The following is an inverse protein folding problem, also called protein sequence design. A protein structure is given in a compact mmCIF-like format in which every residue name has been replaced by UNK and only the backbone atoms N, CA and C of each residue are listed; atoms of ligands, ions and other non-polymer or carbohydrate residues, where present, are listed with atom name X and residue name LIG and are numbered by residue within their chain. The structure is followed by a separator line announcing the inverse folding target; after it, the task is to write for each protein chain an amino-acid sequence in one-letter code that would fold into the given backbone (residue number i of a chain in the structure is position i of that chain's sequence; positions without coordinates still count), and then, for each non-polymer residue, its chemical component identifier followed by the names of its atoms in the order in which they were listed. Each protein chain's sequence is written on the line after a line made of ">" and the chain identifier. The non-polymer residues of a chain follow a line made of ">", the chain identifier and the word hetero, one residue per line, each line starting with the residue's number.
data_IF_429947986989
#
_entry.id   IF_429947986989
#
_cell.length_a   1.000
_cell.length_b   1.000
_cell.length_c   1.000
_cell.angle_alpha   90.00
_cell.angle_beta   90.00
_cell.angle_gamma   90.00
#
_symmetry.space_group_name_H-M   'P 1'
#
loop_
_entity.id
_entity.type
_entity.pdbx_description
1 polymer ?
#
# COMPACT_ATOMS: atom_id res chain seq x y z
N UNK A 1 36.81 58.53 -23.44
CA UNK A 1 37.89 59.34 -24.06
C UNK A 1 37.49 58.53 -25.59
N UNK A 2 37.15 59.23 -26.35
CA UNK A 2 36.99 59.16 -28.09
C UNK A 2 36.26 58.11 -28.42
N UNK A 3 35.02 58.55 -29.16
CA UNK A 3 34.29 59.35 -29.84
C UNK A 3 34.48 59.19 -31.07
N UNK A 4 34.13 59.01 -32.39
CA UNK A 4 33.63 59.79 -33.87
C UNK A 4 33.72 58.21 -34.87
N UNK A 5 32.64 58.04 -35.63
CA UNK A 5 32.05 59.20 -36.53
C UNK A 5 31.07 58.54 -37.47
N UNK A 6 30.03 59.25 -38.15
CA UNK A 6 29.02 58.80 -38.44
C UNK A 6 29.69 58.88 -40.39
N UNK A 7 29.10 57.87 -41.38
CA UNK A 7 28.99 58.22 -42.81
C UNK A 7 28.12 58.01 -43.05
N UNK A 8 27.53 59.35 -43.82
CA UNK A 8 26.49 59.07 -44.64
C UNK A 8 26.57 59.54 -46.12
N UNK A 9 26.00 57.90 -47.01
CA UNK A 9 26.37 58.87 -48.10
C UNK A 9 24.58 58.54 -49.11
N UNK A 10 24.73 60.05 -49.80
CA UNK A 10 23.71 60.13 -50.27
C UNK A 10 23.98 59.66 -51.92
N UNK A 11 22.67 58.88 -52.17
CA UNK A 11 23.10 58.34 -53.72
C UNK A 11 21.71 58.99 -54.62
N UNK A 12 21.45 59.90 -55.54
CA UNK A 12 20.17 60.26 -55.86
C UNK A 12 19.85 59.43 -57.01
N UNK A 13 18.22 59.67 -57.02
CA UNK A 13 17.30 58.90 -57.85
C UNK A 13 17.17 59.63 -58.91
N UNK A 14 17.58 58.99 -60.11
CA UNK A 14 16.93 59.05 -61.46
C UNK A 14 15.53 58.25 -61.96
N UNK A 15 14.69 58.93 -62.38
CA UNK A 15 13.16 58.48 -62.25
C UNK A 15 13.60 58.36 -64.07
N UNK A 16 13.12 57.28 -64.23
CA UNK A 16 12.46 56.74 -65.70
C UNK A 16 11.37 56.14 -65.39
N UNK A 17 10.28 57.04 -66.09
CA UNK A 17 9.06 56.92 -66.42
C UNK A 17 8.40 55.86 -67.35
N UNK A 18 8.49 54.64 -67.12
CA UNK A 18 7.76 53.52 -68.50
C UNK A 18 6.06 53.42 -67.97
N UNK A 19 5.49 53.48 -68.56
CA UNK A 19 3.72 52.77 -68.42
C UNK A 19 3.89 51.51 -68.89
N UNK A 20 3.71 50.68 -68.46
CA UNK A 20 3.72 49.15 -68.46
C UNK A 20 2.68 48.87 -67.79
N UNK A 21 1.61 48.17 -67.74
CA UNK A 21 0.32 47.96 -67.13
C UNK A 21 0.37 46.31 -66.44
N UNK A 22 0.17 46.97 -65.20
CA UNK A 22 0.19 46.00 -64.03
C UNK A 22 -0.45 44.91 -63.97
N UNK A 23 -0.23 43.79 -64.57
CA UNK A 23 -0.46 42.27 -64.07
C UNK A 23 -0.43 42.38 -62.70
N UNK A 24 -1.79 42.33 -62.20
CA UNK A 24 -1.91 41.66 -60.59
C UNK A 24 -1.09 40.17 -60.43
N UNK A 25 -0.59 40.29 -59.42
CA UNK A 25 0.09 39.12 -58.86
C UNK A 25 -0.98 38.11 -58.06
N UNK A 26 -1.45 37.19 -58.98
CA UNK A 26 -2.45 36.04 -57.38
C UNK A 26 -2.16 36.73 -56.38
N UNK A 27 -3.00 36.54 -55.67
CA UNK A 27 -2.97 36.70 -54.13
C UNK A 27 -2.24 35.12 -53.47
N UNK A 28 -1.78 35.42 -52.59
CA UNK A 28 -0.91 34.16 -52.32
C UNK A 28 -2.10 33.13 -51.41
N UNK A 29 -2.41 32.09 -51.79
CA UNK A 29 -3.39 31.19 -51.47
C UNK A 29 -3.31 31.15 -49.81
N UNK A 30 -4.32 31.17 -49.12
CA UNK A 30 -4.67 30.87 -47.35
C UNK A 30 -3.60 29.60 -47.04
N UNK A 31 -2.58 30.29 -46.16
CA UNK A 31 -1.97 29.18 -45.18
C UNK A 31 -3.11 28.22 -44.70
N UNK A 32 -2.77 26.76 -45.15
CA UNK A 32 -3.29 25.54 -44.47
C UNK A 32 -4.05 25.95 -42.61
N UNK A 33 -5.52 25.65 -43.03
CA UNK A 33 -5.61 25.94 -41.59
C UNK A 33 -4.50 24.94 -40.96
N UNK A 34 -3.63 25.59 -39.62
CA UNK A 34 -3.08 24.79 -38.39
C UNK A 34 -4.07 23.86 -37.52
N UNK A 35 -3.72 22.54 -37.87
CA UNK A 35 -4.43 21.10 -37.72
C UNK A 35 -4.98 21.67 -36.18
N UNK A 36 -5.82 21.50 -35.55
CA UNK A 36 -6.52 21.20 -34.28
C UNK A 36 -5.46 20.85 -33.27
N UNK A 37 -4.89 21.88 -32.27
CA UNK A 37 -4.09 21.09 -31.14
C UNK A 37 -4.36 19.76 -30.69
N UNK A 38 -3.82 18.65 -30.28
CA UNK A 38 -4.13 17.64 -30.04
C UNK A 38 -4.53 17.93 -28.28
N UNK A 39 -5.71 17.35 -27.78
CA UNK A 39 -6.85 17.60 -26.20
C UNK A 39 -5.44 17.43 -25.99
N UNK A 40 -5.57 18.67 -24.52
CA UNK A 40 -4.52 18.87 -23.65
C UNK A 40 -5.44 17.24 -22.64
N UNK A 41 -4.57 16.36 -22.15
CA UNK A 41 -4.50 15.18 -21.24
C UNK A 41 -5.03 15.89 -20.01
N UNK A 42 -6.02 15.43 -19.62
CA UNK A 42 -6.65 14.89 -18.49
C UNK A 42 -5.79 14.33 -17.02
N UNK A 43 -4.66 15.17 -16.10
CA UNK A 43 -3.87 14.45 -15.89
C UNK A 43 -4.25 13.81 -14.29
N UNK A 44 -4.71 12.79 -14.01
CA UNK A 44 -5.13 12.03 -12.55
C UNK A 44 -3.74 11.71 -12.11
N UNK A 45 -3.50 11.88 -10.61
CA UNK A 45 -2.65 11.81 -9.58
C UNK A 45 -3.40 10.43 -8.66
N UNK A 46 -2.70 9.56 -8.81
CA UNK A 46 -2.92 8.60 -7.21
C UNK A 46 -2.12 8.71 -6.58
N UNK A 47 -2.07 8.61 -5.17
CA UNK A 47 -0.92 8.61 -3.95
C UNK A 47 -1.21 6.83 -4.02
N UNK A 48 0.15 6.63 -3.74
CA UNK A 48 0.33 5.15 -2.96
C UNK A 48 1.10 5.42 -1.68
N UNK A 49 0.88 4.89 -0.52
CA UNK A 49 1.57 4.51 0.34
C UNK A 49 2.05 3.32 1.14
N UNK A 50 3.13 3.09 1.21
CA UNK A 50 3.38 1.56 2.21
C UNK A 50 4.47 1.63 2.89
N UNK A 51 5.21 0.40 3.40
CA UNK A 51 6.79 0.64 3.64
C UNK A 51 7.23 0.23 2.64
N UNK A 52 8.17 0.89 2.15
CA UNK A 52 8.73 0.61 0.89
C UNK A 52 10.51 0.55 1.54
N UNK A 53 11.00 1.03 2.85
CA UNK A 53 12.03 1.00 3.82
C UNK A 53 11.67 0.05 5.17
N UNK A 54 13.67 -0.70 5.86
CA UNK A 54 12.88 -1.05 6.87
C UNK A 54 12.28 -2.65 6.70
N UNK A 55 12.53 -3.58 7.91
CA UNK A 55 12.08 -5.01 7.99
C UNK A 55 10.98 -5.51 7.09
N UNK A 56 9.66 -5.17 7.10
CA UNK A 56 8.66 -5.01 5.83
C UNK A 56 8.67 -4.27 5.03
N UNK A 57 9.80 -3.96 4.34
CA UNK A 57 10.08 -3.23 2.70
C UNK A 57 8.94 -4.46 1.90
N UNK A 58 9.51 -5.37 1.46
CA UNK A 58 8.67 -6.60 0.72
C UNK A 58 7.33 -6.35 0.80
N UNK A 59 6.55 -6.06 1.56
CA UNK A 59 5.20 -6.16 1.93
C UNK A 59 4.87 -4.48 0.53
N UNK A 60 5.57 -4.00 1.35
CA UNK A 60 5.28 -2.02 0.72
C UNK A 60 5.47 -2.51 -0.75
N UNK A 61 6.44 -2.76 -0.78
CA UNK A 61 6.68 -2.85 -2.67
C UNK A 61 6.14 -3.55 -3.33
N UNK A 62 5.39 -4.98 -2.70
CA UNK A 62 4.27 -5.58 -3.03
C UNK A 62 3.41 -4.81 -4.12
N UNK A 63 2.77 -3.87 -2.93
CA UNK A 63 1.48 -3.41 -2.94
C UNK A 63 1.88 -2.01 -3.95
N UNK A 64 2.77 -1.60 -3.44
CA UNK A 64 3.16 -0.24 -4.73
C UNK A 64 3.42 -1.35 -6.49
N UNK A 65 3.97 -2.01 -6.33
CA UNK A 65 3.76 -2.76 -7.50
C UNK A 65 2.72 -2.73 -8.44
N UNK A 66 1.37 -3.39 -7.71
CA UNK A 66 0.30 -3.63 -7.45
C UNK A 66 -0.38 -2.49 -8.49
N UNK A 67 -0.04 -1.01 -7.37
CA UNK A 67 -0.59 0.12 -7.61
C UNK A 67 -0.18 0.57 -9.29
N UNK A 68 1.37 0.52 -9.01
CA UNK A 68 2.18 0.44 -10.54
C UNK A 68 1.75 -0.12 -12.07
N UNK A 69 1.41 -1.43 -11.67
CA UNK A 69 0.84 -2.44 -12.71
C UNK A 69 -1.02 -1.99 -13.53
N UNK A 70 -1.53 -1.46 -12.23
CA UNK A 70 -3.19 -1.12 -12.67
C UNK A 70 -2.88 0.50 -13.41
N UNK A 71 -2.02 1.20 -12.95
CA UNK A 71 -1.88 2.43 -13.55
C UNK A 71 -1.23 2.38 -14.95
N UNK A 72 -0.44 1.49 -15.16
CA UNK A 72 0.08 1.00 -16.68
C UNK A 72 -0.71 0.50 -17.63
N UNK A 73 -1.95 -0.07 -17.08
CA UNK A 73 -2.92 -0.71 -17.77
C UNK A 73 -4.02 0.42 -18.10
N UNK A 74 -4.37 1.44 -17.17
CA UNK A 74 -5.06 2.24 -17.42
C UNK A 74 -4.67 3.14 -18.93
N UNK A 75 -3.35 3.45 -18.54
CA UNK A 75 -2.56 4.33 -19.49
C UNK A 75 -2.58 3.60 -20.87
N UNK A 76 -2.26 2.44 -20.52
CA UNK A 76 -2.16 1.94 -21.92
C UNK A 76 -3.95 1.32 -22.43
N UNK A 77 -5.09 1.35 -21.58
CA UNK A 77 -6.28 1.53 -22.06
C UNK A 77 -6.67 2.77 -22.83
N UNK A 78 -5.99 3.87 -22.75
CA UNK A 78 -6.31 5.16 -23.05
C UNK A 78 -7.87 5.47 -22.83
N UNK A 79 -7.92 5.77 -21.37
CA UNK A 79 -8.84 5.67 -20.59
C UNK A 79 -9.43 7.39 -20.89
N UNK A 80 -10.89 7.30 -20.89
CA UNK A 80 -11.52 9.09 -21.32
C UNK A 80 -12.08 9.15 -20.30
N UNK A 81 -12.12 10.67 -19.66
CA UNK A 81 -12.85 11.00 -18.49
C UNK A 81 -13.43 12.67 -19.02
N UNK A 82 -14.81 12.99 -18.98
CA UNK A 82 -15.21 14.03 -19.71
C UNK A 82 -14.91 14.02 -20.74
N UNK A 83 -14.95 13.30 -21.81
CA UNK A 83 -14.33 13.56 -22.87
C UNK A 83 -12.94 13.69 -22.97
N UNK A 84 -11.83 13.62 -22.32
CA UNK A 84 -10.78 14.10 -22.30
C UNK A 84 -9.54 12.87 -22.07
N UNK A 85 -8.77 12.28 -23.01
CA UNK A 85 -7.62 11.50 -22.61
C UNK A 85 -7.16 11.80 -21.35
N UNK A 86 -7.33 10.43 -20.39
CA UNK A 86 -6.53 10.78 -19.03
C UNK A 86 -5.04 10.18 -19.11
N UNK A 87 -4.33 10.84 -17.99
CA UNK A 87 -3.19 10.48 -17.73
C UNK A 87 -3.13 10.40 -16.07
N UNK A 88 -2.79 8.73 -15.97
CA UNK A 88 -2.56 8.54 -14.54
C UNK A 88 -1.14 8.22 -14.00
N UNK A 89 -1.00 9.02 -13.10
CA UNK A 89 0.52 9.42 -12.41
C UNK A 89 0.40 9.07 -11.44
N UNK A 90 1.41 7.73 -10.70
CA UNK A 90 1.40 7.28 -9.36
C UNK A 90 2.55 8.39 -8.45
N UNK A 91 1.97 8.84 -7.06
CA UNK A 91 3.01 9.33 -6.25
C UNK A 91 3.40 8.49 -5.36
N UNK A 92 3.92 7.51 -5.38
CA UNK A 92 4.76 7.02 -3.76
C UNK A 92 5.56 7.65 -3.27
N UNK A 93 5.03 7.47 -1.44
CA UNK A 93 5.53 7.46 -0.38
C UNK A 93 5.90 6.31 0.58
N UNK A 94 7.10 6.51 1.40
CA UNK A 94 7.32 5.49 2.24
C UNK A 94 6.68 6.00 3.93
N UNK A 95 6.22 5.26 4.32
CA UNK A 95 5.63 4.87 5.90
C UNK A 95 6.31 4.00 6.92
N UNK A 96 7.48 3.64 5.98
CA UNK A 96 8.01 3.08 7.25
C UNK A 96 7.57 2.11 8.21
N UNK A 97 6.15 1.90 7.83
CA UNK A 97 5.30 1.49 8.73
C UNK A 97 5.63 2.04 10.51
N UNK A 98 5.70 3.56 10.19
CA UNK A 98 5.69 4.23 11.34
C UNK A 98 3.94 5.46 11.33
N UNK A 99 3.54 5.15 12.08
CA UNK A 99 2.30 6.11 12.02
C UNK A 99 2.87 7.56 11.89
N UNK A 100 3.65 7.99 12.28
CA UNK A 100 3.94 9.63 12.26
C UNK A 100 4.66 9.51 11.07
N UNK A 101 5.61 8.70 10.14
CA UNK A 101 5.81 9.00 8.75
C UNK A 101 4.32 8.73 8.36
N UNK A 102 3.61 8.16 8.43
CA UNK A 102 1.80 7.96 7.83
C UNK A 102 1.20 8.75 7.53
N UNK A 103 0.99 9.56 8.44
CA UNK A 103 0.14 10.79 8.70
C UNK A 103 1.29 11.95 8.21
N UNK A 104 2.65 12.19 7.88
CA UNK A 104 3.60 13.04 7.11
C UNK A 104 3.10 12.39 5.65
N UNK A 105 3.45 11.19 5.07
CA UNK A 105 3.51 10.67 3.90
C UNK A 105 2.01 11.65 3.30
N UNK A 106 0.50 11.36 4.21
CA UNK A 106 -0.75 11.42 4.10
C UNK A 106 -0.70 13.08 3.73
N UNK A 107 0.05 13.85 4.48
CA UNK A 107 -0.21 15.12 4.37
C UNK A 107 0.50 15.28 3.43
N UNK A 108 1.32 15.11 2.56
CA UNK A 108 2.38 15.10 1.34
C UNK A 108 1.56 15.10 0.50
N UNK A 109 0.78 13.81 0.43
CA UNK A 109 0.06 13.49 -1.11
C UNK A 109 -1.67 14.74 -1.29
N UNK A 110 -1.51 14.97 -0.03
CA UNK A 110 -2.66 15.99 0.20
C UNK A 110 -2.54 17.63 -0.43
N UNK A 111 -1.14 17.76 -0.15
CA UNK A 111 -0.16 18.98 -0.51
C UNK A 111 0.01 19.15 -2.36
N UNK A 112 0.23 17.54 -2.49
CA UNK A 112 0.38 17.42 -4.03
C UNK A 112 -0.97 17.16 -4.85
N UNK A 113 -2.02 17.66 -4.19
CA UNK A 113 -3.28 17.16 -4.52
C UNK A 113 -3.83 16.15 -4.96
N UNK A 114 -3.69 14.93 -4.97
CA UNK A 114 -3.88 13.43 -5.37
C UNK A 114 -5.62 13.70 -5.70
N UNK A 115 -5.75 12.83 -6.43
CA UNK A 115 -7.67 12.45 -6.66
C UNK A 115 -8.06 11.01 -5.67
N UNK A 116 -7.07 10.46 -5.53
CA UNK A 116 -7.05 9.41 -4.51
C UNK A 116 -6.01 8.47 -4.04
N UNK A 117 -6.51 7.85 -2.84
CA UNK A 117 -5.14 7.20 -2.59
C UNK A 117 -5.24 5.15 -2.26
N UNK A 118 -4.19 5.08 -2.78
CA UNK A 118 -3.78 3.39 -2.31
C UNK A 118 -3.00 3.03 -1.73
N UNK A 119 -3.19 2.57 -0.30
CA UNK A 119 -2.74 2.55 0.80
C UNK A 119 -3.13 2.69 1.91
N UNK A 120 -3.33 3.08 3.27
CA UNK A 120 -1.50 2.59 3.71
C UNK A 120 -1.46 0.98 3.43
N UNK A 121 -0.49 0.54 3.83
CA UNK A 121 -0.48 -1.16 4.12
C UNK A 121 -0.91 -0.97 5.52
N UNK A 122 -0.12 -0.80 6.29
CA UNK A 122 -0.19 -1.43 8.19
C UNK A 122 -1.32 -0.95 8.48
N UNK A 123 -1.95 -1.40 9.55
CA UNK A 123 -3.75 -0.93 10.26
C UNK A 123 -3.06 0.78 10.63
N UNK A 124 -1.96 0.19 11.23
CA UNK A 124 -1.39 1.33 12.70
C UNK A 124 -0.60 2.92 11.48
N UNK A 125 -0.64 2.35 10.59
CA UNK A 125 -0.25 3.83 9.32
C UNK A 125 -1.99 4.22 9.06
N UNK A 126 -2.69 3.35 8.96
CA UNK A 126 -4.09 3.84 7.69
C UNK A 126 -4.86 4.04 8.36
N UNK A 127 -4.83 4.22 9.63
CA UNK A 127 -6.29 4.46 10.43
C UNK A 127 -5.91 6.01 10.84
N UNK A 128 -4.80 6.57 11.58
CA UNK A 128 -4.92 7.75 11.61
C UNK A 128 -4.49 8.70 10.08
N UNK A 129 -3.68 8.33 9.23
CA UNK A 129 -3.91 8.72 7.76
C UNK A 129 -4.85 9.05 7.07
N UNK A 130 -6.39 8.55 7.29
CA UNK A 130 -7.67 8.33 6.81
C UNK A 130 -7.99 9.59 7.27
N UNK A 131 -8.14 9.81 8.84
CA UNK A 131 -8.35 11.27 8.91
C UNK A 131 -7.68 12.44 8.10
N UNK A 132 -6.62 12.51 7.50
CA UNK A 132 -6.14 13.41 6.74
C UNK A 132 -6.64 13.19 5.33
N UNK A 133 -6.73 12.19 5.00
CA UNK A 133 -7.14 12.00 3.69
C UNK A 133 -9.07 12.44 3.60
N UNK A 134 -9.68 11.84 4.75
CA UNK A 134 -11.06 12.82 4.96
C UNK A 134 -11.27 14.44 5.11
N UNK A 135 -10.21 14.67 5.82
CA UNK A 135 -10.47 16.24 5.97
C UNK A 135 -10.09 16.90 4.96
N UNK A 136 -9.20 16.57 3.96
CA UNK A 136 -9.01 17.15 2.08
C UNK A 136 -9.80 16.09 1.11
N UNK A 137 -11.18 15.48 1.54
CA UNK A 137 -12.11 15.07 0.86
C UNK A 137 -11.21 13.83 -0.25
N UNK A 138 -10.42 13.69 -0.03
CA UNK A 138 -9.34 12.84 -0.84
C UNK A 138 -10.22 11.44 -0.41
N UNK A 139 -10.51 10.17 -1.26
CA UNK A 139 -11.03 8.90 -0.73
C UNK A 139 -9.72 7.98 -0.99
N UNK A 140 -9.55 7.06 0.32
CA UNK A 140 -8.33 6.24 0.37
C UNK A 140 -9.11 4.86 0.54
N UNK A 141 -8.45 3.96 -0.26
CA UNK A 141 -8.57 2.58 -0.15
C UNK A 141 -6.95 1.71 -0.09
N UNK A 142 -7.34 0.80 1.21
CA UNK A 142 -6.37 0.25 1.90
C UNK A 142 -6.40 -1.24 0.89
N UNK A 143 -5.37 -1.80 0.42
CA UNK A 143 -5.38 -2.69 0.05
C UNK A 143 -5.48 -4.04 1.03
N UNK A 144 -4.42 -3.30 2.20
CA UNK A 144 -4.32 -4.42 3.32
C UNK A 144 -4.28 -4.50 4.74
N UNK A 145 -4.89 -2.80 5.09
CA UNK A 145 -4.88 -2.78 6.64
C UNK A 145 -6.55 -3.44 6.77
N UNK A 146 -6.17 -4.22 7.98
CA UNK A 146 -7.54 -5.40 7.91
C UNK A 146 -8.19 -4.98 9.41
N UNK A 147 -7.64 -3.76 10.43
CA UNK A 147 -8.35 -3.39 11.29
C UNK A 147 -9.42 -2.54 11.40
N UNK A 148 -10.81 -3.22 11.57
CA UNK A 148 -12.28 -2.51 12.00
C UNK A 148 -12.47 -0.79 11.81
N UNK A 149 -11.62 -0.82 13.18
CA UNK A 149 -11.26 0.64 13.43
C UNK A 149 -10.98 1.65 12.18
N UNK A 150 -10.76 0.88 11.32
CA UNK A 150 -10.28 2.21 9.87
C UNK A 150 -11.47 2.45 9.04
N UNK A 151 -12.84 1.54 9.20
CA UNK A 151 -13.56 1.97 8.40
C UNK A 151 -15.03 1.91 9.02
N UNK A 152 -14.50 2.36 10.76
CA UNK A 152 -15.66 2.22 11.51
C UNK A 152 -15.74 3.44 12.31
N UNK A 153 -14.33 4.50 11.88
CA UNK A 153 -14.48 5.78 12.14
C UNK A 153 -15.47 7.00 12.17
N UNK A 154 -15.78 6.45 10.46
CA UNK A 154 -17.43 7.64 10.05
C UNK A 154 -16.96 8.18 9.28
N UNK A 155 -15.91 8.13 8.43
CA UNK A 155 -15.58 8.62 7.18
C UNK A 155 -15.97 8.22 5.99
N UNK A 156 -16.65 9.09 5.58
CA UNK A 156 -17.28 8.11 4.46
C UNK A 156 -15.58 8.39 3.04
N UNK A 157 -14.75 8.47 2.89
CA UNK A 157 -13.57 8.33 1.75
C UNK A 157 -12.62 7.23 2.55
N UNK A 158 -12.82 6.24 3.94
CA UNK A 158 -11.90 5.17 4.06
C UNK A 158 -12.55 3.89 3.65
N UNK A 159 -11.98 3.38 2.46
CA UNK A 159 -12.68 1.76 2.17
C UNK A 159 -11.29 0.64 2.58
N UNK A 160 -11.62 -0.65 2.17
CA UNK A 160 -10.79 -1.73 2.26
C UNK A 160 -11.23 -2.57 1.02
N UNK A 161 -10.55 -3.53 0.39
CA UNK A 161 -11.03 -4.48 -0.64
C UNK A 161 -10.56 -5.47 0.00
N UNK A 162 -10.29 -5.90 0.88
CA UNK A 162 -9.93 -7.31 1.94
C UNK A 162 -10.97 -7.71 3.12
N UNK A 163 -10.74 -8.67 3.66
CA UNK A 163 -11.84 -9.26 5.01
C UNK A 163 -11.18 -8.06 6.09
N UNK A 164 -11.71 -7.85 7.21
CA UNK A 164 -10.95 -7.69 8.08
C UNK A 164 -10.87 -8.42 9.33
N UNK A 165 -10.38 -8.28 10.69
CA UNK A 165 -9.63 -8.77 11.74
C UNK A 165 -10.94 -9.58 12.51
N UNK A 166 -12.16 -8.99 12.65
CA UNK A 166 -13.44 -9.95 12.85
C UNK A 166 -13.39 -11.08 11.99
N UNK A 167 -13.26 -11.44 10.84
CA UNK A 167 -13.74 -12.13 9.77
C UNK A 167 -12.30 -13.08 9.94
N UNK A 168 -11.37 -12.79 9.85
CA UNK A 168 -9.87 -13.34 9.81
C UNK A 168 -9.96 -13.71 11.39
N UNK A 169 -9.94 -13.19 12.12
CA UNK A 169 -9.92 -13.51 13.41
C UNK A 169 -10.57 -14.90 14.34
N UNK A 170 -11.95 -15.04 13.59
CA UNK A 170 -13.03 -15.80 13.62
C UNK A 170 -12.65 -16.72 12.68
N UNK A 171 -12.04 -16.77 11.76
CA UNK A 171 -11.62 -18.13 10.81
C UNK A 171 -10.52 -19.08 11.57
N UNK A 172 -9.78 -18.39 12.13
CA UNK A 172 -8.30 -18.52 12.71
C UNK A 172 -8.54 -19.66 14.22
N UNK A 173 -9.70 -18.55 15.05
CA UNK A 173 -10.25 -19.26 16.04
C UNK A 173 -11.20 -20.77 15.55
N UNK A 174 -11.96 -20.54 14.69
CA UNK A 174 -12.96 -22.04 14.38
C UNK A 174 -11.72 -22.77 13.99
N UNK A 175 -10.40 -22.37 12.75
CA UNK A 175 -9.67 -23.55 12.61
C UNK A 175 -8.72 -24.03 14.09
N UNK A 176 -8.23 -23.08 14.93
CA UNK A 176 -7.49 -23.64 16.49
C UNK A 176 -8.53 -24.61 16.87
N UNK A 177 -9.84 -24.34 17.11
CA UNK A 177 -10.58 -25.32 17.77
C UNK A 177 -11.49 -26.24 17.29
N UNK A 178 -11.90 -26.18 16.19
CA UNK A 178 -12.47 -26.82 14.98
C UNK A 178 -11.30 -27.96 14.79
N UNK A 179 -10.18 -27.68 13.81
CA UNK A 179 -9.27 -28.69 13.46
C UNK A 179 -7.99 -28.96 13.98
N UNK A 180 -7.39 -28.26 14.80
CA UNK A 180 -6.61 -27.98 15.45
C UNK A 180 -6.66 -29.20 16.55
N UNK A 181 -8.04 -28.79 17.06
CA UNK A 181 -8.95 -29.20 18.51
C UNK A 181 -7.68 -28.92 19.52
N UNK A 182 -7.25 -27.79 19.15
CA UNK A 182 -6.47 -27.08 20.45
C UNK A 182 -7.57 -27.08 21.84
N UNK A 183 -6.83 -27.47 22.82
CA UNK A 183 -7.56 -26.78 24.15
C UNK A 183 -7.03 -25.27 25.10
N UNK A 184 -5.60 -25.45 24.65
CA UNK A 184 -4.92 -24.32 25.80
C UNK A 184 -4.21 -23.23 24.17
N UNK A 185 -4.38 -22.13 24.48
CA UNK A 185 -3.85 -21.01 23.61
C UNK A 185 -2.74 -20.09 23.94
N UNK A 186 -1.98 -20.03 23.96
CA UNK A 186 -0.75 -18.62 24.10
C UNK A 186 -1.09 -17.64 23.50
N UNK A 187 -1.34 -16.30 23.22
CA UNK A 187 -1.44 -14.88 22.90
C UNK A 187 -0.02 -14.41 22.61
N UNK A 188 0.19 -14.15 21.59
CA UNK A 188 1.56 -12.94 21.65
C UNK A 188 1.21 -11.64 20.74
N UNK A 189 1.06 -10.87 21.14
CA UNK A 189 0.94 -9.30 20.14
C UNK A 189 1.99 -8.49 19.75
N UNK A 190 2.02 -7.51 19.09
CA UNK A 190 3.68 -6.91 18.73
C UNK A 190 2.90 -5.65 19.19
N UNK A 191 1.77 -4.95 19.57
CA UNK A 191 1.26 -4.12 20.34
C UNK A 191 0.90 -2.77 18.94
N UNK A 192 0.93 -3.57 18.56
CA UNK A 192 0.79 -2.35 16.52
C UNK A 192 -0.98 -2.72 16.74
N UNK A 193 -1.67 -1.77 15.85
CA UNK A 193 -2.98 -1.80 15.31
C UNK A 193 -3.34 -3.30 14.94
N UNK A 194 -2.36 -3.38 14.21
CA UNK A 194 -2.68 -4.56 13.63
C UNK A 194 -2.68 -6.30 14.39
N UNK A 195 -1.26 -5.55 15.02
CA UNK A 195 -1.33 -7.30 15.50
C UNK A 195 -1.99 -7.32 16.74
N UNK A 196 -2.51 -6.13 17.95
CA UNK A 196 -2.40 -6.46 19.04
C UNK A 196 -4.69 -6.74 18.75
N UNK A 197 -5.03 -5.65 17.27
CA UNK A 197 -6.33 -5.65 17.09
C UNK A 197 -7.07 -7.19 16.48
N UNK A 198 -5.87 -7.60 16.03
CA UNK A 198 -6.31 -8.97 15.41
C UNK A 198 -6.37 -10.57 16.17
N UNK A 199 -5.19 -10.36 17.34
CA UNK A 199 -4.84 -11.12 18.47
C UNK A 199 -6.56 -11.18 19.20
N UNK A 200 -6.77 -9.75 19.96
CA UNK A 200 -7.94 -9.80 20.28
C UNK A 200 -9.12 -10.19 19.85
N UNK A 201 -9.66 -10.08 18.31
CA UNK A 201 -10.30 -10.97 18.10
C UNK A 201 -10.10 -12.46 17.68
N UNK A 202 -9.04 -13.17 17.90
CA UNK A 202 -8.48 -14.16 17.76
C UNK A 202 -9.08 -14.93 19.48
N UNK A 203 -8.27 -14.45 20.32
CA UNK A 203 -8.77 -14.56 21.63
C UNK A 203 -10.22 -14.73 21.71
N UNK A 204 -11.15 -13.34 21.48
CA UNK A 204 -12.89 -13.73 21.58
C UNK A 204 -13.24 -14.67 21.10
N UNK A 205 -13.22 -15.28 19.83
CA UNK A 205 -13.16 -16.56 18.60
C UNK A 205 -12.86 -17.60 19.62
N UNK A 206 -11.60 -17.90 19.92
CA UNK A 206 -11.18 -19.01 20.77
C UNK A 206 -11.87 -19.10 22.17
N UNK A 207 -12.16 -18.10 22.57
CA UNK A 207 -12.40 -17.84 24.16
C UNK A 207 -14.01 -18.43 23.83
N UNK A 208 -14.99 -17.85 22.27
CA UNK A 208 -16.47 -18.70 22.40
C UNK A 208 -16.91 -19.87 21.92
N UNK A 209 -15.18 -21.06 21.67
CA UNK A 209 -15.39 -22.42 21.47
C UNK A 209 -14.89 -22.80 22.67
N UNK A 210 -14.79 -22.44 23.78
CA UNK A 210 -13.88 -22.86 24.81
C UNK A 210 -12.80 -23.63 24.84
N UNK A 211 -11.78 -22.81 24.11
CA UNK A 211 -10.59 -22.49 24.12
C UNK A 211 -10.14 -22.01 25.66
N UNK A 212 -8.80 -21.92 26.33
CA UNK A 212 -8.49 -21.99 27.35
C UNK A 212 -7.34 -20.99 26.82
N UNK A 213 -7.17 -19.80 27.70
CA UNK A 213 -6.04 -18.61 27.38
C UNK A 213 -5.23 -18.64 28.18
N UNK A 214 -4.34 -19.65 28.10
CA UNK A 214 -3.30 -19.74 29.14
C UNK A 214 -2.22 -18.28 29.27
N UNK A 215 -2.45 -18.15 28.26
CA UNK A 215 -0.92 -16.90 28.16
C UNK A 215 -1.09 -15.91 27.46
N UNK A 216 -1.46 -14.01 27.88
CA UNK A 216 -1.79 -12.98 26.82
C UNK A 216 -0.34 -12.28 26.88
N UNK A 217 0.54 -12.41 26.47
CA UNK A 217 1.91 -11.56 25.98
C UNK A 217 1.92 -10.65 25.15
N UNK A 218 3.07 -9.60 25.05
CA UNK A 218 3.12 -8.83 24.34
C UNK A 218 4.67 -8.73 23.84
N UNK A 219 5.08 -8.06 22.71
CA UNK A 219 6.20 -7.92 22.28
C UNK A 219 6.45 -6.81 21.42
N UNK A 220 7.01 -6.56 20.79
CA UNK A 220 7.18 -5.12 19.85
C UNK A 220 7.01 -5.43 18.80
N UNK A 221 7.30 -4.18 17.75
CA UNK A 221 7.22 -4.55 16.23
C UNK A 221 8.41 -4.38 15.88
N UNK A 222 9.38 -4.32 16.62
CA UNK A 222 10.99 -4.01 16.67
C UNK A 222 12.02 -5.27 17.10
N UNK A 223 11.11 -6.11 18.51
CA UNK A 223 12.10 -6.78 18.66
C UNK A 223 12.10 -8.18 17.87
N UNK A 224 13.42 -8.89 18.51
CA UNK A 224 14.18 -10.31 17.68
C UNK A 224 14.18 -10.70 18.76
N UNK A 225 14.66 -11.34 20.32
CA UNK A 225 14.80 -11.69 21.34
C UNK A 225 13.20 -12.06 21.76
N UNK A 226 13.07 -13.23 21.90
CA UNK A 226 11.59 -13.59 22.52
C UNK A 226 11.61 -14.90 23.45
N UNK A 227 12.70 -15.02 24.24
CA UNK A 227 13.58 -16.56 25.22
C UNK A 227 12.50 -16.21 26.07
N UNK A 228 12.48 -14.94 26.95
CA UNK A 228 12.10 -14.70 27.81
C UNK A 228 10.48 -15.08 28.23
N UNK A 229 9.46 -14.31 26.92
CA UNK A 229 8.29 -14.08 26.80
C UNK A 229 7.63 -15.90 26.37
N UNK A 230 8.88 -16.57 25.76
CA UNK A 230 8.64 -18.18 25.16
C UNK A 230 8.84 -19.06 26.03
N UNK A 231 9.82 -19.10 27.26
CA UNK A 231 9.98 -19.57 28.46
C UNK A 231 8.42 -19.25 29.58
N UNK A 232 8.10 -18.39 29.32
CA UNK A 232 6.61 -18.18 30.10
C UNK A 232 5.69 -18.94 29.66
N UNK A 233 5.53 -19.06 28.47
CA UNK A 233 4.79 -19.74 27.45
C UNK A 233 4.72 -21.53 27.79
N UNK A 234 6.02 -21.86 27.33
CA UNK A 234 6.08 -23.17 27.79
C UNK A 234 5.90 -23.89 28.99
N UNK A 235 6.10 -22.74 30.38
CA UNK A 235 5.60 -23.17 31.55
C UNK A 235 4.40 -23.23 31.18
N UNK A 236 2.71 -23.07 30.54
CA UNK A 236 1.57 -23.00 30.18
C UNK A 236 1.68 -24.22 29.80
N UNK A 237 2.20 -24.79 28.91
CA UNK A 237 1.80 -26.14 28.21
C UNK A 237 0.69 -26.05 26.98
N UNK A 238 0.70 -24.58 26.05
CA UNK A 238 -0.16 -24.41 25.42
C UNK A 238 -0.18 -25.48 24.05
N UNK A 239 -1.09 -26.00 23.39
CA UNK A 239 -1.04 -26.75 22.48
C UNK A 239 -1.02 -25.73 21.26
N UNK A 240 -0.97 -24.42 21.03
CA UNK A 240 -1.23 -23.14 20.08
C UNK A 240 -0.35 -22.02 20.45
N UNK A 241 0.46 -21.34 19.95
CA UNK A 241 1.04 -20.25 20.24
C UNK A 241 0.34 -19.15 18.95
N UNK A 242 -0.68 -18.24 19.46
CA UNK A 242 -1.00 -16.73 17.93
C UNK A 242 -0.09 -16.20 18.17
N UNK A 243 0.50 -15.55 17.48
CA UNK A 243 1.29 -14.42 17.20
C UNK A 243 0.39 -13.48 16.10
N UNK A 244 0.07 -12.16 16.56
CA UNK A 244 -0.23 -10.79 16.12
C UNK A 244 0.65 -10.09 15.70
N UNK A 245 1.19 -10.35 14.62
CA UNK A 245 2.57 -9.48 14.19
C UNK A 245 2.93 -10.04 12.66
N UNK A 246 3.83 -9.28 12.55
CA UNK A 246 4.70 -9.81 10.77
C UNK A 246 5.46 -10.42 10.71
N UNK A 247 5.96 -10.57 10.21
CA UNK A 247 6.76 -11.88 9.21
C UNK A 247 8.49 -11.79 9.61
N UNK A 248 9.15 -10.04 10.07
CA UNK A 248 10.09 -10.19 10.54
C UNK A 248 10.41 -10.41 12.20
N UNK A 249 9.03 -10.74 12.67
CA UNK A 249 9.54 -11.03 13.69
C UNK A 249 8.46 -12.61 14.35
N UNK A 250 8.13 -12.99 13.56
CA UNK A 250 7.62 -14.29 13.63
C UNK A 250 8.13 -15.33 13.19
N UNK A 251 9.13 -15.16 12.38
CA UNK A 251 10.54 -15.80 11.87
C UNK A 251 11.65 -15.99 12.94
N UNK A 252 11.74 -15.24 13.34
CA UNK A 252 13.01 -15.51 14.69
C UNK A 252 12.46 -16.11 16.16
N UNK A 253 10.60 -15.67 16.14
CA UNK A 253 9.68 -16.01 17.52
C UNK A 253 9.73 -17.86 16.61
N UNK A 254 9.59 -18.23 15.34
CA UNK A 254 9.45 -19.74 15.71
C UNK A 254 10.80 -20.37 15.43
N UNK A 255 12.23 -20.00 15.18
CA UNK A 255 12.99 -20.49 15.91
C UNK A 255 13.44 -20.55 17.01
N UNK A 256 12.98 -19.38 18.14
CA UNK A 256 13.06 -19.53 19.53
C UNK A 256 12.63 -20.55 19.96
N UNK A 257 11.10 -20.82 19.10
CA UNK A 257 10.31 -22.00 20.38
C UNK A 257 10.32 -23.21 19.37
N UNK A 258 11.48 -23.33 18.47
CA UNK A 258 11.82 -24.27 18.13
C UNK A 258 13.61 -25.04 19.31
N UNK A 259 14.05 -23.83 19.12
CA UNK A 259 15.26 -24.15 20.19
C UNK A 259 14.73 -24.39 21.58
N UNK A 260 13.68 -24.01 22.24
CA UNK A 260 13.23 -23.92 23.40
C UNK A 260 12.53 -25.27 23.61
N UNK A 261 12.27 -26.35 22.62
CA UNK A 261 11.98 -27.36 22.70
C UNK A 261 9.99 -27.44 22.82
N UNK A 262 9.57 -26.32 22.59
CA UNK A 262 7.95 -25.99 22.74
C UNK A 262 7.34 -26.85 21.49
N UNK A 263 6.36 -27.88 22.02
CA UNK A 263 5.60 -28.69 20.60
C UNK A 263 4.52 -27.71 20.50
N UNK A 264 4.15 -26.63 21.07
CA UNK A 264 2.81 -25.64 20.51
C UNK A 264 3.24 -25.44 19.33
N UNK A 265 1.97 -25.14 18.17
CA UNK A 265 2.13 -25.00 16.77
C UNK A 265 2.01 -23.30 16.99
N UNK A 266 3.18 -22.93 15.93
CA UNK A 266 3.04 -21.22 15.85
C UNK A 266 1.43 -21.05 14.72
N UNK A 267 0.54 -20.06 15.22
CA UNK A 267 -0.11 -19.65 13.90
C UNK A 267 0.17 -18.40 13.95
N UNK A 268 -0.40 -17.66 13.02
CA UNK A 268 -0.41 -15.91 12.53
C UNK A 268 -1.34 -15.57 12.12
N UNK A 269 -1.64 -14.34 11.39
CA UNK A 269 -1.88 -13.47 10.35
C UNK A 269 -1.88 -13.53 9.25
N UNK A 270 -2.24 -12.60 8.49
CA UNK A 270 -1.76 -13.13 6.82
C UNK A 270 -0.23 -11.90 7.14
N UNK A 271 -0.07 -11.18 7.89
CA UNK A 271 0.96 -10.55 8.43
C UNK A 271 2.26 -11.26 8.03
N UNK A 272 2.46 -12.43 8.28
CA UNK A 272 3.24 -13.17 7.91
C UNK A 272 2.95 -14.50 6.78
N UNK A 273 2.26 -14.59 6.47
CA UNK A 273 1.78 -15.61 5.07
C UNK A 273 3.09 -14.67 3.72
N UNK A 274 4.32 -14.89 4.07
CA UNK A 274 5.64 -14.40 3.01
C UNK A 274 6.08 -15.41 2.87
N UNK A 275 7.00 -15.29 1.73
CA UNK A 275 8.06 -16.52 1.34
C UNK A 275 9.69 -16.08 2.52
N UNK A 276 9.45 -14.38 3.24
CA UNK A 276 10.53 -14.15 3.90
C UNK A 276 10.25 -14.56 5.19
N UNK A 277 8.82 -14.96 5.69
CA UNK A 277 8.68 -15.71 6.92
C UNK A 277 9.14 -17.13 6.77
N UNK A 278 9.21 -18.08 5.44
CA UNK A 278 10.12 -19.10 5.26
C UNK A 278 11.05 -19.05 5.40
N UNK A 279 12.03 -18.11 4.60
CA UNK A 279 13.23 -17.80 4.99
C UNK A 279 13.52 -17.59 6.43
N UNK A 280 13.16 -16.55 7.20
CA UNK A 280 13.54 -16.02 8.65
C UNK A 280 13.15 -17.01 9.26
N UNK A 281 12.15 -18.01 9.27
CA UNK A 281 12.32 -19.22 9.75
C UNK A 281 12.96 -20.34 9.70
N UNK A 282 13.70 -20.39 8.32
CA UNK A 282 14.32 -21.62 7.79
C UNK A 282 13.79 -23.04 8.29
N UNK A 283 14.17 -24.13 8.52
CA UNK A 283 13.59 -25.38 9.57
C UNK A 283 12.45 -25.46 10.29
N UNK A 284 12.63 -23.86 11.09
CA UNK A 284 11.32 -23.90 12.15
C UNK A 284 9.82 -23.27 11.43
N UNK A 285 10.04 -23.30 10.36
CA UNK A 285 8.65 -22.83 9.45
C UNK A 285 7.90 -23.87 9.48
N UNK A 286 8.38 -25.19 9.24
CA UNK A 286 7.64 -26.16 8.51
C UNK A 286 6.67 -26.86 10.26
N UNK A 287 5.15 -26.78 9.45
CA UNK A 287 4.23 -26.87 9.97
C UNK A 287 3.68 -25.97 10.77
N UNK A 288 4.35 -24.98 10.77
CA UNK A 288 3.38 -23.96 11.70
C UNK A 288 2.35 -23.07 10.38
N UNK A 289 1.27 -22.46 10.60
CA UNK A 289 0.07 -21.97 10.27
C UNK A 289 0.26 -20.52 10.15
N UNK A 290 -0.69 -19.91 8.64
CA UNK A 290 -0.82 -18.28 8.86
C UNK A 290 -1.99 -18.54 8.08
N UNK A 291 -2.65 -17.44 8.04
CA UNK A 291 -4.22 -17.35 7.59
C UNK A 291 -3.99 -16.80 6.28
N UNK A 292 -5.00 -16.51 5.55
CA UNK A 292 -5.14 -15.28 4.16
C UNK A 292 -6.38 -14.93 4.38
N UNK A 293 -6.16 -13.34 4.14
CA UNK A 293 -7.35 -12.66 4.38
C UNK A 293 -8.08 -12.52 2.61
N UNK A 294 -8.17 -13.47 1.79
CA UNK A 294 -8.71 -13.89 0.31
C UNK A 294 -8.85 -15.16 0.35
N UNK A 295 -9.72 -15.69 -0.82
CA UNK A 295 -9.83 -16.94 -1.33
C UNK A 295 -8.66 -17.34 -2.10
N UNK A 296 -8.15 -18.46 -1.71
CA UNK A 296 -6.86 -18.87 -2.36
C UNK A 296 -6.80 -18.29 -3.73
N UNK A 297 -5.45 -17.69 -4.53
CA UNK A 297 -5.81 -17.29 -5.38
C UNK A 297 -5.24 -18.32 -6.54
N UNK A 298 -5.68 -19.40 -6.37
CA UNK A 298 -5.95 -20.34 -7.93
C UNK A 298 -7.56 -20.00 -7.92
N UNK A 299 -8.36 -19.79 -7.06
CA UNK A 299 -9.48 -19.25 -6.99
C UNK A 299 -10.04 -18.46 -7.84
N UNK A 300 -9.04 -17.23 -7.98
CA UNK A 300 -9.30 -15.74 -8.38
C UNK A 300 -9.77 -15.89 -9.70
N UNK A 301 -10.56 -15.25 -10.04
CA UNK A 301 -10.75 -14.76 -11.27
C UNK A 301 -9.64 -14.14 -12.27
N UNK A 302 -8.91 -14.71 -13.57
CA UNK A 302 -7.98 -14.17 -14.02
C UNK A 302 -6.20 -14.80 -13.56
N UNK A 303 -6.75 -15.42 -12.61
CA UNK A 303 -4.86 -16.30 -12.13
C UNK A 303 -4.34 -17.15 -12.64
N UNK A 304 -4.86 -17.07 -14.02
CA UNK A 304 -4.06 -18.32 -15.11
C UNK A 304 -3.82 -17.26 -16.01
N UNK A 305 -3.70 -15.77 -15.93
CA UNK A 305 -3.76 -14.58 -16.56
C UNK A 305 -2.86 -13.82 -16.33
N UNK A 306 -2.40 -13.28 -14.78
CA UNK A 306 -2.00 -12.72 -14.18
C UNK A 306 -0.57 -13.51 -13.69
#
# INVERSE_FOLDING_TARGET
>A
MQMKMKLAVISAAVILAACGKKEEAPAPAPAPAAAPAPPENLVVKIGHVGPTSGAIAHLGKDNENGAKMAIEELNAAGVMIGGKPAKFELLAEDDAGDPKQGTAAAQKLVDAKVNGVIGHLNSGTTIPASKVYSDAGIVQISPSATNPAYTTQGFKSAFRVIPNDVQQGKAIGDFIADTLKAKKIAIVDDRTAYGQGLADEVEKAAKGKGVEIVKREFTTNTATDFMAILTSIKGAKPDVIFFGGMDAQAGPMAKQIKKLGITAKLIGGDGFQTPEFIKLAADAAEGQFASNTGVPKEQLPGFATF
#
